data_IF_614266033809
#
_entry.id   IF_614266033809
#
_cell.length_a   1.000
_cell.length_b   1.000
_cell.length_c   1.000
_cell.angle_alpha   90.00
_cell.angle_beta   90.00
_cell.angle_gamma   90.00
#
_symmetry.space_group_name_H-M   'P 1'
#
loop_
_entity.id
_entity.type
_entity.pdbx_description
1 polymer ?
#
# COMPACT_ATOMS: atom_id res chain seq x y z
N UNK A 1 6.45 -12.13 -0.42
CA UNK A 1 6.41 -10.60 -0.99
C UNK A 1 5.52 -9.94 0.26
N UNK A 2 6.12 -8.27 0.22
CA UNK A 2 5.47 -7.65 1.00
C UNK A 2 4.15 -6.85 0.44
N UNK A 3 3.23 -6.63 0.68
CA UNK A 3 2.25 -5.78 0.75
C UNK A 3 1.75 -4.58 1.85
N UNK A 4 2.10 -3.59 1.34
CA UNK A 4 2.21 -2.34 2.34
C UNK A 4 1.27 -1.32 1.93
N UNK A 5 0.94 -0.10 2.21
CA UNK A 5 0.87 1.41 2.36
C UNK A 5 0.35 2.33 3.42
N UNK A 6 0.59 3.41 3.04
CA UNK A 6 0.74 4.28 4.19
C UNK A 6 -0.44 5.90 4.01
N UNK A 7 -1.04 6.32 4.95
CA UNK A 7 -1.88 7.23 4.78
C UNK A 7 -1.10 7.94 5.43
N UNK A 8 -1.53 9.41 5.48
CA UNK A 8 -0.78 10.92 5.96
C UNK A 8 -0.49 11.35 7.29
N UNK A 9 -1.14 10.09 7.92
CA UNK A 9 -0.89 9.81 9.29
C UNK A 9 -1.11 8.42 10.31
N UNK A 10 -1.16 7.52 9.31
CA UNK A 10 -1.13 5.83 9.35
C UNK A 10 -0.28 4.98 8.57
N UNK A 11 0.38 3.90 9.04
CA UNK A 11 0.65 3.09 7.77
C UNK A 11 -1.01 1.66 7.77
N UNK A 12 -0.74 0.81 7.06
CA UNK A 12 -1.88 0.08 7.18
C UNK A 12 -1.09 -1.52 7.03
N UNK A 13 -1.81 -1.87 8.37
CA UNK A 13 -1.07 -3.61 8.07
C UNK A 13 -0.57 -4.03 7.07
N UNK A 14 0.99 -4.26 6.83
CA UNK A 14 1.51 -5.20 6.23
C UNK A 14 1.58 -6.78 5.96
N UNK A 15 0.91 -7.00 5.29
CA UNK A 15 0.44 -8.27 4.78
C UNK A 15 1.51 -9.05 4.10
N UNK A 16 1.45 -10.22 4.57
CA UNK A 16 2.20 -10.97 4.07
C UNK A 16 1.95 -12.35 3.16
N UNK A 17 2.63 -12.63 1.92
CA UNK A 17 2.26 -13.78 1.26
C UNK A 17 3.13 -14.75 1.92
N UNK A 18 2.26 -16.03 1.50
CA UNK A 18 2.85 -17.42 2.09
C UNK A 18 4.55 -17.61 1.57
N UNK A 19 5.56 -18.34 1.62
CA UNK A 19 7.12 -18.75 0.84
C UNK A 19 6.24 -18.87 -0.32
N UNK A 20 7.12 -18.47 -1.62
CA UNK A 20 7.08 -18.14 -2.97
C UNK A 20 5.44 -18.15 -3.34
N UNK A 21 4.55 -17.23 -2.49
CA UNK A 21 3.64 -17.31 -2.97
C UNK A 21 3.26 -15.83 -3.62
N UNK A 22 2.90 -15.47 -5.21
CA UNK A 22 3.21 -14.01 -6.06
C UNK A 22 0.93 -14.54 -5.80
N UNK A 23 1.25 -12.56 -5.31
CA UNK A 23 -0.47 -12.14 -4.77
C UNK A 23 -1.05 -12.30 -6.38
N UNK A 24 -1.56 -13.27 -6.10
CA UNK A 24 -3.18 -13.41 -7.46
C UNK A 24 -3.92 -12.40 -7.25
N UNK A 25 -4.59 -12.50 -8.79
CA UNK A 25 -5.71 -11.43 -8.71
C UNK A 25 -6.83 -11.28 -7.55
N UNK A 26 -7.08 -12.83 -7.07
CA UNK A 26 -8.55 -12.56 -6.11
C UNK A 26 -7.18 -12.45 -4.79
N UNK A 27 -6.25 -12.94 -4.22
CA UNK A 27 -5.43 -12.84 -3.30
C UNK A 27 -5.31 -11.01 -3.46
N UNK A 28 -4.99 -10.39 -4.28
CA UNK A 28 -4.96 -8.68 -4.53
C UNK A 28 -6.50 -7.97 -3.75
N UNK A 29 -7.43 -8.42 -4.28
CA UNK A 29 -8.98 -7.99 -3.99
C UNK A 29 -9.59 -8.39 -2.66
N UNK A 30 -9.49 -9.45 -2.30
CA UNK A 30 -9.67 -10.22 -1.24
C UNK A 30 -8.88 -10.10 0.01
N UNK A 31 -7.62 -9.87 0.07
CA UNK A 31 -7.06 -10.23 0.90
C UNK A 31 -6.33 -8.78 1.55
N UNK A 32 -6.04 -8.04 0.26
CA UNK A 32 -4.91 -6.17 -0.02
C UNK A 32 -6.56 -5.30 0.36
N UNK A 33 -7.50 -5.09 -0.89
CA UNK A 33 -7.89 -4.14 -0.91
C UNK A 33 -9.22 -4.22 -0.34
N UNK A 34 -10.26 -5.32 -0.24
CA UNK A 34 -11.33 -5.47 0.81
C UNK A 34 -11.56 -5.30 1.98
N UNK A 35 -9.85 -5.40 3.01
CA UNK A 35 -9.87 -5.19 4.23
C UNK A 35 -9.49 -3.36 4.57
N UNK A 36 -8.53 -2.93 3.31
CA UNK A 36 -8.46 -1.63 3.33
C UNK A 36 -9.56 -0.70 2.87
N UNK A 37 -10.30 -1.46 2.17
CA UNK A 37 -11.85 -0.23 2.09
C UNK A 37 -12.95 -0.72 3.25
N UNK A 38 -13.15 -2.00 3.68
CA UNK A 38 -14.23 -2.59 4.80
C UNK A 38 -13.70 -2.17 6.16
N UNK A 39 -12.52 -2.10 6.28
CA UNK A 39 -11.80 -2.57 8.21
C UNK A 39 -10.94 -1.33 8.26
N UNK A 40 -10.15 -1.09 7.52
CA UNK A 40 -9.11 -0.44 8.03
C UNK A 40 -9.17 1.16 7.86
N UNK A 41 -9.28 1.90 6.82
CA UNK A 41 -9.94 3.02 6.54
C UNK A 41 -11.05 3.53 7.42
N UNK A 42 -12.04 2.75 7.23
CA UNK A 42 -13.39 3.53 7.93
C UNK A 42 -12.91 3.42 9.65
N UNK A 43 -12.33 2.83 10.15
CA UNK A 43 -11.16 2.18 11.47
C UNK A 43 -10.52 4.02 11.61
N UNK A 44 -9.70 4.01 10.87
CA UNK A 44 -9.20 4.94 10.90
C UNK A 44 -10.12 6.52 10.52
N UNK A 45 -11.14 6.62 9.95
CA UNK A 45 -11.73 8.08 9.61
C UNK A 45 -13.46 7.37 9.74
N UNK A 46 -14.23 7.35 11.14
CA UNK A 46 -15.13 6.59 11.44
C UNK A 46 -16.11 7.93 11.29
N UNK A 47 -16.19 9.08 10.92
CA UNK A 47 -17.13 9.88 10.79
C UNK A 47 -16.30 11.05 9.83
N UNK A 48 -16.01 11.05 8.99
CA UNK A 48 -15.88 11.42 7.65
C UNK A 48 -16.48 11.46 6.64
N UNK A 49 -17.48 12.75 6.29
CA UNK A 49 -17.81 12.99 4.74
C UNK A 49 -16.46 13.60 3.89
N UNK A 50 -16.87 13.86 2.36
CA UNK A 50 -16.66 12.59 1.55
C UNK A 50 -15.31 12.15 1.29
N UNK A 51 -14.81 11.49 -0.12
CA UNK A 51 -13.59 10.59 0.23
C UNK A 51 -12.43 11.73 0.20
N UNK A 52 -11.89 12.05 1.45
CA UNK A 52 -10.55 12.48 1.77
C UNK A 52 -9.28 11.93 1.27
N UNK A 53 -9.69 10.08 1.11
CA UNK A 53 -8.83 9.53 0.90
C UNK A 53 -8.56 8.77 -0.38
N UNK A 54 -7.61 8.87 -1.07
CA UNK A 54 -7.55 8.62 -2.49
C UNK A 54 -6.45 7.00 -2.46
N UNK A 55 -6.63 6.20 -3.16
CA UNK A 55 -5.82 5.19 -3.08
C UNK A 55 -5.05 5.03 -4.24
N UNK A 56 -3.86 5.34 -4.52
CA UNK A 56 -2.75 5.28 -5.16
C UNK A 56 -1.95 3.75 -5.18
N UNK A 57 -1.95 2.89 -6.78
CA UNK A 57 -1.11 2.15 -6.80
C UNK A 57 -0.29 2.00 -7.99
N UNK A 58 0.41 1.19 -8.40
CA UNK A 58 1.12 0.85 -9.68
C UNK A 58 0.54 -0.02 -10.70
N UNK A 59 1.52 0.36 -11.83
CA UNK A 59 0.43 -0.49 -13.30
C UNK A 59 0.68 -2.03 -13.49
N UNK A 60 0.95 -2.83 -11.84
CA UNK A 60 1.14 -4.64 -12.03
C UNK A 60 -0.38 -5.10 -12.36
N UNK A 61 -0.11 -5.85 -12.78
CA UNK A 61 -0.87 -6.95 -13.64
C UNK A 61 -2.02 -7.21 -12.83
N UNK A 62 -2.47 -7.05 -11.58
CA UNK A 62 -3.26 -7.65 -10.74
C UNK A 62 -4.05 -6.25 -10.49
N UNK A 63 -3.17 -5.13 -10.71
CA UNK A 63 -3.88 -3.66 -9.84
C UNK A 63 -4.37 -3.53 -11.75
N UNK A 64 -3.94 -3.68 -13.00
CA UNK A 64 -4.58 -3.16 -14.19
C UNK A 64 -5.65 -4.18 -14.92
N UNK A 65 -6.14 -5.14 -13.96
CA UNK A 65 -7.16 -6.17 -14.31
C UNK A 65 -8.64 -5.34 -14.29
N UNK A 66 -9.00 -5.63 -15.84
CA UNK A 66 -10.72 -5.25 -15.81
C UNK A 66 -11.40 -5.97 -14.01
N UNK A 67 -11.31 -6.80 -13.84
CA UNK A 67 -11.78 -7.62 -12.61
C UNK A 67 -11.46 -6.37 -11.40
N UNK A 68 -10.21 -5.83 -11.15
CA UNK A 68 -9.78 -5.16 -10.13
C UNK A 68 -10.48 -3.78 -10.52
N UNK A 69 -10.66 -3.56 -11.59
CA UNK A 69 -11.51 -2.13 -11.72
C UNK A 69 -12.70 -2.59 -11.63
N UNK A 70 -13.79 -3.31 -11.72
CA UNK A 70 -14.73 -3.64 -11.31
C UNK A 70 -15.12 -3.61 -9.86
N UNK A 71 -13.71 -4.30 -9.21
CA UNK A 71 -13.63 -3.97 -7.65
C UNK A 71 -14.05 -2.64 -7.08
N UNK A 72 -12.55 -2.30 -7.47
CA UNK A 72 -12.87 -0.44 -7.17
C UNK A 72 -14.22 0.26 -7.64
N UNK A 73 -14.07 0.05 -8.34
CA UNK A 73 -15.94 0.96 -8.99
C UNK A 73 -17.16 -0.01 -7.80
N UNK A 74 -16.77 -0.73 -8.14
CA UNK A 74 -18.18 -1.28 -6.56
C UNK A 74 -17.60 -0.58 -5.54
N UNK A 75 -16.33 -0.79 -4.61
CA UNK A 75 -16.08 -0.56 -3.54
C UNK A 75 -16.17 1.06 -3.56
N UNK A 76 -16.41 1.82 -4.46
CA UNK A 76 -15.79 3.59 -4.63
C UNK A 76 -17.38 4.18 -4.13
N UNK A 77 -18.12 3.16 -4.56
CA UNK A 77 -19.72 3.67 -4.72
C UNK A 77 -20.57 3.10 -3.09
N UNK A 78 -19.71 1.95 -2.53
CA UNK A 78 -19.68 1.88 -0.85
C UNK A 78 -18.88 2.33 -0.09
N UNK A 79 -17.66 2.75 -0.11
CA UNK A 79 -17.12 3.30 0.77
C UNK A 79 -16.36 4.62 0.89
N UNK A 80 -15.93 5.63 2.19
CA UNK A 80 -15.53 6.61 2.02
C UNK A 80 -14.50 6.81 0.79
N UNK A 81 -13.70 6.21 0.34
CA UNK A 81 -12.66 5.59 -0.47
C UNK A 81 -12.43 6.15 -2.28
N UNK A 82 -11.80 7.17 -2.17
CA UNK A 82 -11.80 7.05 -4.05
C UNK A 82 -10.57 6.48 -4.02
N UNK A 83 -10.37 6.05 -5.33
CA UNK A 83 -9.04 5.58 -6.37
C UNK A 83 -8.74 6.42 -7.50
N UNK A 84 -7.25 6.69 -7.59
CA UNK A 84 -6.83 7.27 -8.82
C UNK A 84 -7.11 5.80 -10.19
N UNK A 85 -7.44 6.22 -11.23
CA UNK A 85 -7.63 5.43 -12.33
C UNK A 85 -6.14 5.28 -13.01
N UNK A 86 -6.00 4.03 -13.48
CA UNK A 86 -4.65 3.55 -13.53
C UNK A 86 -4.65 4.10 -14.85
N UNK A 87 -5.10 4.85 -16.28
CA UNK A 87 -4.37 5.58 -16.69
C UNK A 87 -4.18 7.02 -16.66
N UNK A 88 -4.14 7.27 -15.21
CA UNK A 88 -3.79 8.27 -14.60
C UNK A 88 -2.04 8.40 -14.24
N UNK A 89 -1.63 6.90 -14.04
CA UNK A 89 -0.89 6.75 -13.53
C UNK A 89 0.17 6.06 -14.60
N UNK A 90 1.36 6.67 -14.51
CA UNK A 90 2.61 6.73 -15.87
C UNK A 90 3.03 5.08 -15.30
N UNK A 91 3.19 4.20 -16.70
CA UNK A 91 3.58 3.23 -16.55
C UNK A 91 5.51 2.94 -15.95
N UNK A 92 6.05 2.27 -15.61
CA UNK A 92 7.36 1.84 -15.82
C UNK A 92 7.95 3.30 -14.71
N UNK A 93 7.14 4.04 -13.57
CA UNK A 93 7.28 5.29 -13.20
C UNK A 93 7.57 5.21 -12.03
N UNK A 94 8.95 4.31 -11.05
CA UNK A 94 8.86 4.42 -9.53
C UNK A 94 9.27 5.34 -8.81
N UNK A 95 9.61 6.55 -9.74
CA UNK A 95 9.86 7.74 -9.51
C UNK A 95 8.79 8.84 -9.24
N UNK A 96 7.41 8.09 -9.31
CA UNK A 96 6.46 9.04 -9.28
C UNK A 96 5.74 8.40 -8.11
N UNK A 97 6.05 7.26 -7.74
CA UNK A 97 5.09 6.73 -6.36
C UNK A 97 6.11 6.51 -5.42
N UNK A 98 4.95 7.45 -3.97
CA UNK A 98 5.69 7.37 -2.93
C UNK A 98 5.98 6.40 -1.94
N UNK A 99 5.48 5.53 -2.62
CA UNK A 99 5.66 3.70 -1.85
C UNK A 99 6.97 3.36 -2.72
N UNK A 100 7.50 3.95 -3.93
CA UNK A 100 8.65 3.50 -4.12
C UNK A 100 9.75 4.27 -3.96
N UNK A 101 9.76 5.78 -3.97
CA UNK A 101 10.27 6.12 -4.05
C UNK A 101 10.92 6.77 -2.37
N UNK A 102 10.01 6.85 -1.85
CA UNK A 102 10.20 6.86 -0.21
C UNK A 102 10.11 5.95 0.56
N UNK A 103 8.90 5.30 1.07
CA UNK A 103 8.87 4.61 2.03
C UNK A 103 9.78 2.66 1.87
N UNK A 104 9.49 2.44 0.53
CA UNK A 104 10.28 0.87 0.24
C UNK A 104 12.27 1.69 0.02
N UNK A 105 12.21 2.57 -0.58
CA UNK A 105 13.61 2.69 -0.11
C UNK A 105 13.98 2.91 1.33
N UNK A 106 13.69 3.74 1.96
CA UNK A 106 13.79 3.65 3.47
C UNK A 106 13.68 2.41 4.06
N UNK A 107 12.83 1.50 3.89
CA UNK A 107 13.02 0.32 4.06
C UNK A 107 13.91 -0.90 4.17
N UNK A 108 14.41 -0.20 2.83
CA UNK A 108 15.13 -1.48 1.84
C UNK A 108 17.07 -0.82 2.37
N UNK A 109 17.09 0.26 2.60
CA UNK A 109 17.82 0.89 3.34
C UNK A 109 18.33 0.00 5.20
N UNK A 110 16.71 0.36 5.22
CA UNK A 110 17.23 -0.31 7.02
C UNK A 110 17.58 -1.62 7.01
N UNK A 111 17.15 -2.53 6.20
CA UNK A 111 16.97 -3.88 5.95
C UNK A 111 18.18 -4.27 5.87
N UNK A 112 18.94 -3.43 5.02
CA UNK A 112 20.43 -3.96 4.22
C UNK A 112 21.51 -3.64 5.57
N UNK A 113 21.23 -3.09 6.38
CA UNK A 113 21.72 -3.62 8.18
C UNK A 113 21.85 -4.75 9.12
N UNK A 114 20.26 -5.31 8.66
CA UNK A 114 20.16 -6.17 9.05
C UNK A 114 20.42 -7.61 8.72
N UNK A 115 20.59 -8.82 9.63
CA UNK A 115 21.17 -10.04 8.98
C UNK A 115 20.47 -11.03 9.46
N UNK A 116 19.34 -11.09 9.55
CA UNK A 116 18.22 -12.66 9.55
C UNK A 116 18.77 -13.58 8.69
N UNK A 117 18.88 -14.76 9.46
CA UNK A 117 19.30 -15.80 9.16
C UNK A 117 18.68 -16.94 9.06
N UNK A 118 16.88 -16.51 9.57
CA UNK A 118 15.56 -17.35 8.86
C UNK A 118 14.75 -16.77 8.37
N UNK A 119 13.40 -17.37 8.10
CA UNK A 119 12.62 -16.60 7.63
C UNK A 119 11.31 -15.57 8.28
N UNK A 120 11.28 -16.50 9.97
CA UNK A 120 10.74 -15.94 10.94
C UNK A 120 11.22 -14.33 11.62
N UNK A 121 12.63 -14.57 11.23
CA UNK A 121 13.38 -13.28 12.16
C UNK A 121 13.56 -12.63 10.89
N UNK A 122 13.33 -12.86 9.76
CA UNK A 122 13.21 -11.71 8.95
C UNK A 122 11.74 -11.49 8.51
N UNK A 123 10.91 -11.93 9.05
CA UNK A 123 9.53 -11.08 8.79
C UNK A 123 9.31 -10.25 10.49
N UNK A 124 10.14 -10.45 11.31
CA UNK A 124 10.17 -9.76 12.72
C UNK A 124 10.78 -8.33 12.51
N UNK A 125 12.08 -8.96 11.58
CA UNK A 125 13.05 -7.43 11.30
C UNK A 125 11.95 -6.83 10.09
N UNK A 126 10.99 -6.62 9.24
CA UNK A 126 10.43 -6.16 8.60
C UNK A 126 9.64 -5.15 9.06
N UNK A 127 8.88 -6.20 10.62
CA UNK A 127 8.16 -5.57 10.63
C UNK A 127 8.45 -4.52 11.76
N UNK A 128 9.71 -4.75 12.46
CA UNK A 128 10.44 -3.89 13.32
C UNK A 128 10.85 -2.43 12.33
N UNK A 129 11.45 -2.49 11.54
CA UNK A 129 11.78 -1.60 10.44
C UNK A 129 10.83 -0.79 10.05
N UNK A 130 9.62 -1.42 9.53
CA UNK A 130 8.75 -0.64 8.85
C UNK A 130 7.93 0.13 10.18
N UNK A 131 7.90 -0.11 11.22
CA UNK A 131 7.02 0.46 12.18
C UNK A 131 7.76 1.95 12.76
N UNK A 132 9.58 1.45 12.68
CA UNK A 132 10.38 2.60 12.71
C UNK A 132 10.77 3.55 11.69
N UNK A 133 10.09 3.15 10.74
CA UNK A 133 10.25 3.98 9.57
C UNK A 133 9.41 5.94 9.92
N UNK A 134 10.19 6.58 9.73
CA UNK A 134 10.06 8.37 9.81
C UNK A 134 9.10 8.67 9.30
N UNK A 135 7.76 8.67 9.87
CA UNK A 135 6.48 9.57 9.88
C UNK A 135 6.64 10.19 9.11
N UNK A 136 7.62 11.44 9.22
CA UNK A 136 7.95 12.79 9.13
C UNK A 136 8.15 12.79 7.42
N UNK A 137 9.47 11.63 7.28
CA UNK A 137 10.11 11.62 5.62
C UNK A 137 8.69 11.06 4.97
N UNK A 138 7.54 10.44 5.71
CA UNK A 138 6.59 9.56 4.85
C UNK A 138 5.42 10.82 4.45
N UNK A 139 5.08 11.43 5.35
CA UNK A 139 4.75 12.88 5.37
C UNK A 139 5.22 13.96 4.55
N UNK A 140 6.13 13.81 4.28
CA UNK A 140 7.13 14.82 3.58
C UNK A 140 6.75 14.45 1.82
N UNK A 141 7.21 12.75 1.52
CA UNK A 141 7.20 12.54 0.33
C UNK A 141 5.42 13.10 -0.12
N UNK A 142 4.63 12.48 0.44
CA UNK A 142 2.50 12.50 0.40
C UNK A 142 2.64 14.26 0.03
N UNK A 143 3.07 15.16 0.64
CA UNK A 143 2.47 16.91 0.65
C UNK A 143 3.95 16.78 -0.67
N UNK A 144 4.57 16.79 -0.82
CA UNK A 144 5.36 16.46 -1.97
C UNK A 144 5.00 16.69 -3.58
N UNK A 145 4.38 15.06 -3.43
CA UNK A 145 3.55 14.54 -4.27
C UNK A 145 2.28 15.18 -5.31
N UNK A 146 2.87 15.47 -6.59
CA UNK A 146 1.73 15.84 -7.02
C UNK A 146 1.27 14.86 -8.08
N UNK A 147 0.41 15.05 -8.58
CA UNK A 147 -0.38 13.79 -9.30
C UNK A 147 -0.92 14.99 -10.44
#
# INVERSE_FOLDING_TARGET
>A
MIVAGFLLQWEIKNKKSGKNVKINLSDYQEKILRPIFTEEIPFLHPNDFPPRVKLHQDNATSHTSKTTSAFLEKMKTDAIIAYIPIQHIPAKSPDISPMNYCAFSLLKSSLSERKPTRIDGLWKVVAEEWKSLPLENLRKAILSWKL
#
